data_IF_935061224593
#
_entry.id   IF_935061224593
#
_cell.length_a   1.000
_cell.length_b   1.000
_cell.length_c   1.000
_cell.angle_alpha   90.00
_cell.angle_beta   90.00
_cell.angle_gamma   90.00
#
_symmetry.space_group_name_H-M   'P 1'
#
loop_
_entity.id
_entity.type
_entity.pdbx_description
1 polymer ?
#
# COMPACT_ATOMS: atom_id res chain seq x y z
N UNK A 1 -11.35 -1.62 6.60
CA UNK A 1 -11.88 -2.64 5.97
C UNK A 1 -10.41 -3.10 5.42
N UNK A 2 -10.96 -4.67 5.70
CA UNK A 2 -9.68 -6.13 4.98
C UNK A 2 -9.74 -6.16 4.26
N UNK A 3 -8.78 -6.45 3.28
CA UNK A 3 -9.23 -7.06 1.56
C UNK A 3 -8.07 -8.08 1.36
N UNK A 4 -8.64 -9.03 1.02
CA UNK A 4 -7.49 -10.40 0.88
C UNK A 4 -7.88 -10.42 -0.26
N UNK A 5 -6.28 -10.56 -0.94
CA UNK A 5 -5.92 -11.04 -2.56
C UNK A 5 -5.95 -12.63 -2.40
N UNK A 6 -6.97 -12.98 -2.86
CA UNK A 6 -6.88 -15.07 -2.89
C UNK A 6 -6.13 -15.37 -3.99
N UNK A 7 -5.99 -14.33 -5.26
CA UNK A 7 -5.81 -15.18 -6.03
C UNK A 7 -5.20 -13.72 -7.51
N UNK A 8 -4.59 -14.02 -8.28
CA UNK A 8 -3.57 -12.95 -9.28
C UNK A 8 -3.62 -13.77 -10.43
N UNK A 9 -4.09 -13.60 -11.40
CA UNK A 9 -3.53 -14.52 -12.63
C UNK A 9 -3.59 -13.79 -13.57
N UNK A 10 -2.50 -13.33 -14.15
CA UNK A 10 -2.10 -12.46 -15.29
C UNK A 10 -2.13 -13.42 -16.92
N UNK A 11 -2.97 -12.08 -17.30
CA UNK A 11 -3.20 -12.21 -19.18
C UNK A 11 -1.49 -12.82 -19.55
N UNK A 12 -1.89 -13.78 -20.34
CA UNK A 12 -0.48 -14.13 -20.94
C UNK A 12 0.63 -13.29 -22.09
N UNK A 13 1.66 -12.77 -20.84
CA UNK A 13 2.77 -11.24 -21.64
C UNK A 13 3.18 -12.06 -22.54
N UNK A 14 3.24 -11.22 -23.59
CA UNK A 14 4.35 -11.74 -24.40
C UNK A 14 6.16 -11.60 -24.54
N UNK A 15 6.12 -11.37 -22.84
CA UNK A 15 7.72 -10.66 -22.20
C UNK A 15 8.03 -12.01 -21.32
N UNK A 16 9.12 -12.89 -22.02
CA UNK A 16 9.78 -13.74 -20.95
C UNK A 16 11.01 -13.32 -20.70
N UNK A 17 11.10 -12.69 -19.68
CA UNK A 17 12.38 -12.25 -18.80
C UNK A 17 12.84 -13.28 -17.79
N UNK A 18 13.93 -13.64 -18.49
CA UNK A 18 14.73 -14.64 -17.23
C UNK A 18 15.39 -13.71 -16.69
N UNK A 19 14.79 -13.27 -15.59
CA UNK A 19 15.16 -12.29 -14.10
C UNK A 19 15.54 -12.84 -13.00
N UNK A 20 16.25 -13.34 -12.35
CA UNK A 20 16.85 -13.85 -11.33
C UNK A 20 16.22 -13.34 -10.40
N UNK A 21 15.13 -14.46 -9.65
CA UNK A 21 14.20 -14.01 -8.72
C UNK A 21 12.98 -14.48 -9.32
N UNK A 22 11.98 -14.75 -7.92
CA UNK A 22 10.26 -15.13 -8.46
C UNK A 22 9.65 -13.49 -8.38
N UNK A 23 9.34 -13.61 -9.88
CA UNK A 23 8.33 -13.12 -10.29
C UNK A 23 7.21 -12.99 -10.11
N UNK A 24 6.70 -12.29 -9.05
CA UNK A 24 4.75 -12.30 -8.76
C UNK A 24 4.17 -11.39 -9.12
N UNK A 25 3.07 -11.36 -9.68
CA UNK A 25 2.08 -10.05 -10.10
C UNK A 25 1.81 -9.19 -8.80
N UNK A 26 2.24 -8.06 -8.52
CA UNK A 26 1.27 -6.90 -7.80
C UNK A 26 0.04 -6.35 -7.87
N UNK A 27 -0.12 -5.87 -6.68
CA UNK A 27 -1.56 -4.70 -7.29
C UNK A 27 -1.27 -3.06 -6.98
N UNK A 28 -0.78 -2.00 -7.46
CA UNK A 28 -0.43 -1.06 -6.82
C UNK A 28 -1.44 -0.13 -7.23
N UNK A 29 -2.94 -0.33 -7.22
CA UNK A 29 -3.80 0.55 -6.85
C UNK A 29 -4.77 -0.45 -6.22
N UNK A 30 -4.96 -1.15 -5.09
CA UNK A 30 -6.38 -1.65 -4.47
C UNK A 30 -6.96 -0.47 -3.71
N UNK A 31 -7.75 0.84 -3.94
CA UNK A 31 -7.92 1.55 -2.96
C UNK A 31 -9.50 1.63 -2.31
N UNK A 32 -9.54 1.87 -1.40
CA UNK A 32 -11.13 2.90 -1.02
C UNK A 32 -11.36 3.81 -1.13
N UNK A 33 -12.06 4.31 -1.84
CA UNK A 33 -12.53 5.81 -2.31
C UNK A 33 -13.19 6.23 -0.90
N UNK A 34 -12.87 7.52 -0.83
CA UNK A 34 -11.61 8.49 -0.83
C UNK A 34 -11.70 9.15 0.77
N UNK A 35 -10.70 9.98 0.31
CA UNK A 35 -9.72 10.47 1.51
C UNK A 35 -10.13 11.37 2.02
N UNK A 36 -10.40 12.06 3.21
CA UNK A 36 -9.95 12.95 4.27
C UNK A 36 -11.61 14.35 4.42
N UNK A 37 -12.12 13.19 4.88
CA UNK A 37 -14.03 13.16 4.57
C UNK A 37 -14.16 14.21 3.84
N UNK A 38 -14.42 14.43 2.49
CA UNK A 38 -14.31 15.04 1.35
C UNK A 38 -15.93 14.15 0.84
N UNK A 39 -17.22 13.63 1.68
CA UNK A 39 -17.87 12.56 0.77
C UNK A 39 -18.44 13.49 -0.60
N UNK A 40 -18.86 12.42 -1.63
CA UNK A 40 -18.26 12.74 -2.99
C UNK A 40 -17.66 13.26 -3.96
N UNK A 41 -16.40 12.38 -3.32
CA UNK A 41 -15.27 13.11 -4.40
C UNK A 41 -15.08 11.96 -5.07
N UNK A 42 -14.59 11.53 -6.02
CA UNK A 42 -14.21 10.56 -7.34
C UNK A 42 -12.93 10.69 -7.83
N UNK A 43 -12.37 9.60 -8.19
CA UNK A 43 -11.29 9.32 -8.08
C UNK A 43 -10.82 9.32 -9.81
N UNK A 44 -10.30 10.09 -10.17
CA UNK A 44 -9.80 10.36 -11.69
C UNK A 44 -8.02 9.72 -12.08
N UNK A 45 -8.28 9.49 -12.92
CA UNK A 45 -6.76 8.91 -13.39
C UNK A 45 -5.89 11.00 -14.05
N UNK A 46 -4.84 10.36 -14.33
CA UNK A 46 -4.38 12.33 -14.87
C UNK A 46 -4.54 12.10 -15.92
N UNK A 47 -4.84 13.77 -15.77
CA UNK A 47 -5.32 14.26 -17.63
C UNK A 47 -4.41 14.12 -18.40
N UNK A 48 -4.65 13.43 -19.23
CA UNK A 48 -3.41 13.69 -20.48
C UNK A 48 -2.98 14.80 -21.10
N UNK A 49 -3.73 15.78 -20.99
CA UNK A 49 -3.66 17.23 -21.25
C UNK A 49 -2.93 18.13 -20.40
N UNK A 50 -2.43 17.91 -19.10
CA UNK A 50 -2.10 18.40 -18.09
C UNK A 50 -0.50 17.93 -18.25
N UNK A 51 0.31 19.67 -18.27
CA UNK A 51 2.29 18.65 -18.03
C UNK A 51 1.99 18.08 -17.08
N UNK A 52 2.83 17.60 -16.91
CA UNK A 52 3.18 16.20 -16.12
C UNK A 52 3.97 16.23 -14.63
N UNK A 53 4.27 17.82 -14.40
CA UNK A 53 4.55 18.37 -13.35
C UNK A 53 2.98 18.72 -12.00
N UNK A 54 2.47 18.79 -12.80
CA UNK A 54 0.80 18.87 -12.25
C UNK A 54 0.08 17.73 -12.72
N UNK A 55 0.44 16.57 -12.54
CA UNK A 55 -0.14 15.13 -12.88
C UNK A 55 -0.77 15.08 -12.09
N UNK A 56 -2.43 15.12 -11.98
CA UNK A 56 -3.24 14.59 -10.78
C UNK A 56 -3.78 16.39 -10.43
N UNK A 57 -5.06 16.34 -9.98
CA UNK A 57 -5.27 17.46 -9.22
C UNK A 57 -4.73 17.49 -7.82
N UNK A 58 -5.06 18.68 -7.25
CA UNK A 58 -4.79 18.94 -5.85
C UNK A 58 -5.50 17.67 -5.09
N UNK A 59 -5.26 17.05 -3.59
CA UNK A 59 -6.17 15.90 -3.23
C UNK A 59 -7.22 16.32 -3.23
N UNK A 60 -7.75 17.43 -3.76
CA UNK A 60 -9.53 17.46 -4.56
C UNK A 60 -9.76 18.95 -5.47
N UNK A 61 -9.88 18.77 -6.44
CA UNK A 61 -10.34 19.87 -7.07
C UNK A 61 -11.62 20.65 -6.73
N UNK A 62 -11.97 21.80 -7.81
CA UNK A 62 -13.01 22.09 -7.07
C UNK A 62 -14.55 21.27 -7.06
N UNK A 63 -14.57 20.40 -8.34
CA UNK A 63 -15.62 18.60 -8.50
C UNK A 63 -15.28 18.36 -7.74
N UNK A 64 -14.69 17.98 -6.71
CA UNK A 64 -14.13 17.26 -5.74
C UNK A 64 -13.98 15.72 -5.88
N UNK A 65 -12.79 15.55 -6.91
CA UNK A 65 -11.91 15.05 -7.79
C UNK A 65 -10.62 14.60 -7.13
N UNK A 66 -10.31 13.82 -6.55
CA UNK A 66 -8.95 13.16 -6.49
C UNK A 66 -8.12 12.42 -7.64
N UNK A 67 -6.88 12.75 -7.58
CA UNK A 67 -6.06 11.73 -8.61
C UNK A 67 -5.63 10.39 -7.81
N UNK A 68 -5.63 9.57 -8.93
CA UNK A 68 -5.11 8.13 -8.47
C UNK A 68 -3.55 8.17 -8.49
N UNK A 69 -3.03 8.97 -9.11
CA UNK A 69 -1.76 9.15 -9.01
C UNK A 69 -0.82 9.06 -8.04
N UNK A 70 -1.36 9.83 -6.88
CA UNK A 70 -0.51 9.96 -5.57
C UNK A 70 -1.02 8.37 -4.59
N UNK A 71 0.47 7.71 -3.72
CA UNK A 71 0.14 7.23 -3.17
C UNK A 71 -0.62 7.87 -1.56
N UNK A 72 -1.42 7.31 -0.97
CA UNK A 72 -2.11 7.99 0.00
C UNK A 72 -2.90 7.04 0.89
N UNK A 73 -3.83 7.31 2.07
CA UNK A 73 -4.33 6.36 2.65
C UNK A 73 -5.41 5.67 2.11
N UNK A 74 -5.92 6.30 1.63
CA UNK A 74 -7.06 5.38 0.56
C UNK A 74 -6.32 4.30 0.05
N UNK A 75 -4.87 3.87 -0.16
CA UNK A 75 -4.79 3.01 -1.03
C UNK A 75 -4.16 2.93 -2.27
N UNK A 76 -4.28 4.24 -3.15
CA UNK A 76 -4.36 4.59 -4.00
C UNK A 76 -2.66 4.29 -4.66
N UNK A 77 -2.37 3.77 -5.64
CA UNK A 77 -1.10 3.88 -6.05
C UNK A 77 -0.23 3.48 -5.08
N UNK A 78 -0.17 2.47 -4.57
CA UNK A 78 0.81 2.07 -3.48
C UNK A 78 1.52 1.00 -4.14
N UNK A 79 2.69 1.39 -4.81
CA UNK A 79 3.82 0.10 -5.22
C UNK A 79 4.04 -0.33 -4.35
N UNK A 80 4.05 -1.45 -3.59
CA UNK A 80 4.83 -2.54 -2.65
C UNK A 80 4.29 -3.51 -2.95
N UNK A 81 5.49 -4.68 -3.14
CA UNK A 81 5.56 -5.81 -3.52
C UNK A 81 5.31 -6.90 -2.74
N UNK A 82 5.14 -6.55 -1.46
CA UNK A 82 4.04 -7.30 -0.68
C UNK A 82 2.60 -7.38 -0.84
N UNK A 83 2.14 -6.46 -1.66
CA UNK A 83 0.53 -6.86 -1.93
C UNK A 83 0.72 -8.22 -3.19
N UNK A 84 0.75 -9.15 -3.23
CA UNK A 84 0.38 -10.51 -3.87
C UNK A 84 -0.50 -11.03 -3.61
N UNK A 85 -0.81 -12.26 -4.11
CA UNK A 85 -1.79 -13.08 -3.84
C UNK A 85 -1.54 -14.14 -2.75
N UNK A 86 -2.32 -14.30 -1.99
CA UNK A 86 -1.93 -14.69 -0.36
C UNK A 86 -1.86 -13.10 0.73
N UNK A 87 -1.44 -12.10 0.17
CA UNK A 87 -1.31 -11.18 1.14
C UNK A 87 -2.93 -10.33 1.39
N UNK A 88 -3.23 -9.59 2.71
CA UNK A 88 -4.10 -8.82 2.79
C UNK A 88 -3.61 -7.20 3.49
N UNK A 89 -5.03 -6.66 2.32
CA UNK A 89 -4.38 -5.48 2.44
C UNK A 89 -5.70 -4.58 3.51
N UNK A 90 -4.98 -3.82 4.39
CA UNK A 90 -6.08 -3.34 5.67
C UNK A 90 -6.11 -1.69 5.17
N UNK A 91 -6.91 -1.13 4.71
CA UNK A 91 -7.79 0.19 4.82
C UNK A 91 -8.87 1.11 5.33
N UNK A 92 -8.74 2.12 5.31
CA UNK A 92 -9.93 3.51 5.82
C UNK A 92 -11.22 3.14 4.89
N UNK A 93 -12.33 3.00 5.55
CA UNK A 93 -13.13 3.14 4.57
C UNK A 93 -13.52 4.94 4.51
N UNK A 94 -13.46 5.69 3.65
CA UNK A 94 -13.87 7.13 3.84
C UNK A 94 -15.58 6.96 3.04
N UNK A 95 -15.94 6.72 2.20
CA UNK A 95 -16.93 6.87 1.63
C UNK A 95 -18.34 5.31 1.82
N UNK A 96 -19.24 5.84 2.13
CA UNK A 96 -20.38 4.59 2.60
C UNK A 96 -20.62 3.74 1.03
N UNK A 97 -20.17 2.52 1.57
CA UNK A 97 -20.10 1.33 0.76
C UNK A 97 -18.61 1.06 0.23
N UNK A 98 -17.88 1.88 0.52
CA UNK A 98 -16.80 1.66 0.42
C UNK A 98 -15.69 1.46 -1.48
N UNK A 99 -16.21 1.59 -2.21
CA UNK A 99 -16.33 1.72 -3.53
C UNK A 99 -14.53 1.54 -3.85
N UNK A 100 -14.73 -0.18 -4.06
CA UNK A 100 -13.36 -0.25 -3.96
C UNK A 100 -13.18 -0.70 -5.30
N UNK A 101 -11.94 -0.49 -5.73
CA UNK A 101 -11.51 -0.87 -7.38
C UNK A 101 -9.79 -1.27 -7.15
N UNK A 102 -9.34 -1.96 -8.10
CA UNK A 102 -7.96 -2.12 -8.63
C UNK A 102 -7.23 -2.07 -10.20
N UNK A 103 -6.34 -1.87 -10.34
CA UNK A 103 -6.02 -1.60 -11.57
C UNK A 103 -4.08 -1.62 -11.39
N UNK A 104 -3.25 -0.85 -12.34
CA UNK A 104 -2.10 -0.98 -12.09
C UNK A 104 -1.23 -2.04 -11.79
N UNK A 105 -1.28 -3.25 -12.37
CA UNK A 105 -1.03 -4.36 -12.27
C UNK A 105 0.84 -4.68 -12.84
N UNK A 106 2.05 -5.06 -12.14
CA UNK A 106 3.11 -5.40 -12.15
C UNK A 106 3.63 -6.56 -12.15
N UNK A 107 4.25 -7.17 -13.79
CA UNK A 107 4.44 -8.62 -13.48
C UNK A 107 6.18 -8.49 -12.44
N UNK A 108 6.60 -7.29 -12.21
CA UNK A 108 8.11 -7.19 -11.70
C UNK A 108 7.81 -5.59 -11.23
N UNK A 109 8.69 -5.31 -10.14
CA UNK A 109 8.65 -4.26 -9.68
C UNK A 109 9.77 -4.09 -8.93
N UNK A 110 11.23 -3.07 -8.87
CA UNK A 110 12.17 -3.19 -7.70
C UNK A 110 11.69 -2.36 -6.36
N UNK A 111 12.00 -2.75 -5.75
CA UNK A 111 11.68 -2.12 -4.03
C UNK A 111 12.33 -0.30 -4.85
N UNK A 112 11.81 0.30 -4.42
CA UNK A 112 11.70 2.23 -4.74
C UNK A 112 11.49 2.24 -6.33
N UNK A 113 10.99 1.90 -7.07
CA UNK A 113 10.55 2.52 -8.29
C UNK A 113 10.95 3.60 -8.37
N UNK A 114 12.25 3.47 -8.95
CA UNK A 114 13.20 4.59 -9.38
C UNK A 114 12.84 5.60 -10.22
N UNK A 115 12.14 5.19 -11.09
CA UNK A 115 11.19 5.98 -12.30
C UNK A 115 10.29 5.76 -12.75
N UNK A 116 9.18 5.30 -12.29
CA UNK A 116 8.05 4.88 -12.96
C UNK A 116 7.89 3.82 -13.90
N UNK A 117 9.11 3.27 -14.15
CA UNK A 117 8.78 1.79 -14.91
C UNK A 117 9.12 0.60 -14.64
N UNK A 118 8.04 0.19 -14.69
CA UNK A 118 8.01 -1.36 -13.93
C UNK A 118 7.51 -2.56 -15.18
N UNK A 119 7.35 -3.71 -15.04
CA UNK A 119 6.94 -4.80 -15.89
C UNK A 119 5.60 -4.49 -15.72
N UNK A 120 4.79 -3.51 -16.88
CA UNK A 120 3.62 -3.38 -16.82
C UNK A 120 2.74 -5.15 -17.24
N UNK A 121 1.98 -5.03 -16.73
CA UNK A 121 1.21 -5.87 -17.61
C UNK A 121 -0.47 -5.87 -17.31
N UNK A 122 -1.34 -6.87 -17.92
CA UNK A 122 -2.79 -7.18 -17.33
C UNK A 122 -3.23 -8.34 -16.73
N UNK A 123 -4.21 -8.05 -15.84
CA UNK A 123 -4.77 -9.42 -15.10
C UNK A 123 -5.81 -10.48 -16.65
N UNK A 124 -5.65 -11.20 -16.44
CA UNK A 124 -6.71 -12.30 -16.65
C UNK A 124 -7.93 -11.89 -15.65
N UNK A 125 -7.52 -12.41 -14.07
CA UNK A 125 -8.23 -12.61 -12.94
C UNK A 125 -7.41 -12.32 -11.89
N UNK A 126 -8.16 -11.45 -11.43
CA UNK A 126 -7.91 -10.93 -9.61
C UNK A 126 -9.23 -11.50 -8.65
N UNK A 127 -8.87 -12.04 -7.70
CA UNK A 127 -9.88 -12.52 -7.08
C UNK A 127 -9.64 -12.10 -5.65
N UNK A 128 -10.48 -10.96 -5.02
CA UNK A 128 -10.36 -9.93 -3.98
C UNK A 128 -11.60 -10.53 -2.84
N UNK A 129 -11.50 -10.74 -1.76
CA UNK A 129 -12.52 -10.58 -0.80
C UNK A 129 -11.97 -9.73 0.13
N UNK A 130 -12.88 -8.45 0.20
CA UNK A 130 -13.70 -7.21 1.11
C UNK A 130 -14.31 -8.10 2.44
N UNK A 131 -13.59 -6.92 3.52
CA UNK A 131 -13.95 -7.76 4.66
C UNK A 131 -14.62 -6.75 5.52
N UNK A 132 -15.17 -6.50 5.97
CA UNK A 132 -15.48 -5.13 7.04
C UNK A 132 -15.11 -5.24 8.35
N UNK A 133 -13.98 -4.44 8.88
CA UNK A 133 -13.75 -4.59 10.18
C UNK A 133 -13.49 -3.26 10.97
N UNK A 134 -15.29 -3.15 11.76
CA UNK A 134 -15.65 -2.13 12.75
C UNK A 134 -15.52 -1.92 14.11
N UNK A 135 -14.22 -2.14 13.99
CA UNK A 135 -13.67 -2.24 15.31
C UNK A 135 -12.21 -2.01 14.88
N UNK A 136 -11.45 -2.01 13.87
CA UNK A 136 -9.92 -1.87 13.55
C UNK A 136 -10.15 -0.21 13.30
N UNK A 137 -8.93 0.66 13.70
CA UNK A 137 -8.84 1.82 13.39
C UNK A 137 -7.43 1.95 12.98
N UNK A 138 -7.01 2.21 11.92
CA UNK A 138 -5.81 2.72 11.01
C UNK A 138 -6.04 4.18 10.49
N UNK A 139 -4.94 4.68 11.01
CA UNK A 139 -4.31 5.73 10.22
C UNK A 139 -3.88 5.34 8.45
N UNK A 140 -2.87 5.02 8.60
CA UNK A 140 -2.73 4.34 7.24
C UNK A 140 -2.84 3.11 6.83
N UNK A 141 -2.54 2.70 5.61
CA UNK A 141 -2.52 1.38 4.96
C UNK A 141 -1.95 0.18 5.73
N UNK A 142 -1.95 -0.61 6.09
CA UNK A 142 -1.17 -1.67 6.19
C UNK A 142 -1.53 -3.09 5.59
N UNK A 143 -0.01 -3.78 5.35
CA UNK A 143 -0.76 -5.12 5.22
C UNK A 143 -0.21 -6.41 6.11
N UNK A 144 -0.59 -7.76 5.54
CA UNK A 144 0.03 -8.94 6.11
C UNK A 144 0.02 -9.94 5.06
N UNK A 145 1.28 -10.10 5.16
CA UNK A 145 1.67 -11.77 4.68
C UNK A 145 1.44 -12.40 4.85
N UNK A 146 2.09 -13.73 4.90
CA UNK A 146 2.09 -15.40 5.65
C UNK A 146 3.47 -15.03 6.59
N UNK A 147 3.95 -14.43 6.37
CA UNK A 147 5.57 -14.47 6.93
C UNK A 147 5.32 -12.92 7.24
N UNK A 148 4.71 -11.62 7.11
CA UNK A 148 5.06 -10.34 7.76
C UNK A 148 3.77 -9.78 8.30
N UNK A 149 4.10 -8.59 9.25
CA UNK A 149 3.35 -7.72 8.89
C UNK A 149 3.95 -6.40 8.36
N UNK A 150 3.23 -5.62 7.48
CA UNK A 150 3.50 -4.42 6.20
C UNK A 150 3.18 -3.42 7.13
N UNK A 151 3.65 -2.26 7.24
CA UNK A 151 2.93 -0.86 7.78
C UNK A 151 4.16 0.21 6.66
N UNK A 152 2.97 1.23 6.36
CA UNK A 152 3.29 1.56 5.29
C UNK A 152 3.03 3.14 5.53
N UNK A 153 4.22 3.96 4.93
CA UNK A 153 3.79 5.76 5.40
C UNK A 153 3.78 6.06 3.73
N UNK A 154 3.20 7.55 3.60
CA UNK A 154 3.40 8.25 2.03
C UNK A 154 3.82 9.91 2.60
N UNK A 155 4.82 10.18 1.94
CA UNK A 155 4.66 11.69 2.03
C UNK A 155 5.34 12.32 0.72
N UNK A 156 5.49 13.57 0.70
CA UNK A 156 6.35 14.16 -0.38
C UNK A 156 7.74 14.46 0.07
N UNK A 157 8.09 14.30 1.35
CA UNK A 157 9.23 14.02 2.04
C UNK A 157 9.38 12.73 2.08
N UNK A 158 10.39 11.82 1.47
CA UNK A 158 10.74 10.46 2.26
C UNK A 158 11.45 10.59 3.55
N UNK A 159 11.49 11.71 4.31
CA UNK A 159 12.17 11.50 5.81
C UNK A 159 10.50 11.15 6.59
N UNK A 160 9.62 11.87 5.88
CA UNK A 160 8.29 11.92 6.83
C UNK A 160 7.45 10.57 6.36
N UNK A 161 7.56 9.84 5.10
CA UNK A 161 7.22 8.71 5.02
C UNK A 161 7.73 7.51 5.69
N UNK A 162 9.06 7.56 5.74
CA UNK A 162 9.36 6.92 6.71
C UNK A 162 9.20 6.79 8.49
N UNK A 163 9.38 8.28 8.75
CA UNK A 163 8.66 8.45 10.29
C UNK A 163 7.24 8.05 10.47
N UNK A 164 6.22 8.04 9.00
CA UNK A 164 4.81 7.68 9.41
C UNK A 164 4.85 6.29 9.58
N UNK A 165 5.77 5.06 8.43
CA UNK A 165 5.88 3.66 8.17
C UNK A 165 6.63 3.38 9.65
N UNK A 166 7.76 3.99 10.38
CA UNK A 166 7.87 3.52 11.68
C UNK A 166 7.27 3.89 12.54
N UNK A 167 5.85 5.20 12.78
CA UNK A 167 5.40 5.16 14.19
C UNK A 167 3.97 3.87 13.80
N UNK A 168 3.47 3.91 13.08
CA UNK A 168 2.69 2.89 12.52
C UNK A 168 3.10 1.47 12.88
N UNK A 169 4.34 1.30 12.92
CA UNK A 169 4.87 -0.16 13.18
C UNK A 169 5.01 -0.23 14.51
N UNK A 170 5.60 0.86 15.37
CA UNK A 170 5.74 1.12 16.89
C UNK A 170 4.33 1.07 17.59
N UNK A 171 3.14 2.06 16.98
CA UNK A 171 1.79 1.27 17.66
C UNK A 171 1.20 0.06 17.10
N UNK A 172 1.42 -0.66 15.94
CA UNK A 172 0.95 -2.22 16.17
C UNK A 172 2.04 -2.75 17.41
N UNK A 173 3.34 -2.54 17.70
CA UNK A 173 4.09 -3.51 18.32
C UNK A 173 3.61 -3.35 19.62
N UNK A 174 3.52 -1.83 20.15
CA UNK A 174 2.81 -1.73 21.44
C UNK A 174 1.43 -1.97 21.40
N UNK A 175 0.25 -1.97 20.70
CA UNK A 175 -0.93 -2.76 21.01
C UNK A 175 -1.10 -4.00 20.81
N UNK A 176 0.16 -4.59 20.94
CA UNK A 176 -0.12 -6.35 21.03
C UNK A 176 -0.21 -7.00 22.40
N UNK A 177 -1.44 -7.44 22.48
CA UNK A 177 -2.12 -7.44 23.85
C UNK A 177 -1.07 -9.26 24.08
N UNK A 178 -0.24 -9.79 23.19
CA UNK A 178 0.33 -11.08 23.10
C UNK A 178 1.44 -10.98 23.71
N UNK A 179 2.12 -9.57 23.68
CA UNK A 179 3.54 -9.12 24.19
C UNK A 179 3.02 -7.68 24.99
N UNK A 180 2.60 -7.60 25.95
CA UNK A 180 2.77 -6.44 26.35
C UNK A 180 4.17 -5.45 26.45
N UNK A 181 4.33 -4.49 25.93
CA UNK A 181 5.76 -3.45 26.04
C UNK A 181 5.37 -2.44 25.86
N UNK A 182 6.34 -1.03 26.26
CA UNK A 182 5.95 0.12 26.62
C UNK A 182 6.42 0.59 24.79
N UNK A 183 5.56 1.33 24.20
CA UNK A 183 6.14 2.62 23.01
C UNK A 183 7.52 2.52 22.90
N UNK A 184 8.48 2.59 23.97
CA UNK A 184 10.25 2.57 23.77
C UNK A 184 10.68 1.53 23.61
N UNK A 185 10.06 0.17 24.09
CA UNK A 185 10.97 -0.82 23.71
C UNK A 185 10.06 -1.33 22.27
N UNK A 186 8.51 -1.33 21.75
CA UNK A 186 8.25 -1.33 20.31
C UNK A 186 9.46 -0.37 19.60
N UNK A 187 9.85 0.58 19.81
CA UNK A 187 10.38 1.48 18.96
C UNK A 187 11.89 0.78 18.93
N UNK A 188 12.81 0.18 20.06
CA UNK A 188 13.31 -0.48 20.23
C UNK A 188 13.36 -1.54 19.76
N UNK A 189 12.39 -2.64 19.42
CA UNK A 189 12.45 -3.82 19.16
C UNK A 189 12.43 -3.72 17.36
N UNK A 190 11.25 -2.45 17.14
CA UNK A 190 11.30 -2.02 15.69
C UNK A 190 12.51 -1.84 15.17
N UNK A 191 13.67 -1.29 15.63
CA UNK A 191 14.76 -0.93 15.43
C UNK A 191 15.67 -2.43 14.99
N UNK A 192 15.24 -3.72 15.65
CA UNK A 192 16.17 -4.65 16.25
C UNK A 192 15.71 -5.94 14.90
N UNK A 193 14.48 -5.74 14.38
CA UNK A 193 13.96 -6.73 13.84
C UNK A 193 12.91 -6.48 12.06
N UNK A 194 12.40 -4.79 11.98
CA UNK A 194 12.31 -4.35 11.23
C UNK A 194 13.05 -4.12 9.99
N UNK A 195 12.80 -5.00 8.70
CA UNK A 195 13.34 -4.20 7.18
C UNK A 195 12.26 -3.29 6.84
N UNK A 196 12.61 -1.76 7.13
CA UNK A 196 12.14 -0.41 6.40
C UNK A 196 12.40 -0.14 5.59
N UNK A 197 11.75 -0.10 3.71
CA UNK A 197 12.22 -0.02 2.65
C UNK A 197 11.26 1.15 2.06
N UNK A 198 12.41 1.62 0.93
CA UNK A 198 11.28 2.40 0.04
C UNK A 198 10.70 1.81 -0.79
N UNK A 199 9.29 1.86 -0.74
CA UNK A 199 8.50 1.16 -2.09
C UNK A 199 8.73 1.65 -3.55
N UNK A 200 8.55 3.31 -3.24
CA UNK A 200 8.28 4.18 -3.84
C UNK A 200 8.96 5.57 -4.00
N UNK A 201 9.87 6.20 -5.33
CA UNK A 201 10.50 7.38 -5.03
C UNK A 201 9.91 8.42 -5.70
N UNK A 202 8.90 7.95 -6.83
CA UNK A 202 7.63 8.67 -7.96
C UNK A 202 6.43 9.12 -7.50
N UNK A 203 5.65 9.57 -8.41
CA UNK A 203 4.08 9.79 -8.04
C UNK A 203 3.78 10.98 -7.29
N UNK A 204 4.61 11.91 -7.21
CA UNK A 204 4.57 12.85 -6.30
C UNK A 204 5.16 12.55 -4.62
N UNK A 205 4.40 11.63 -4.23
CA UNK A 205 4.54 11.34 -2.97
C UNK A 205 5.27 9.70 -3.05
N UNK A 206 6.30 9.93 -2.42
CA UNK A 206 7.57 9.04 -2.05
C UNK A 206 6.82 8.23 -0.82
N UNK A 207 6.98 6.09 -0.89
CA UNK A 207 6.49 5.33 -0.28
C UNK A 207 7.61 4.70 0.78
N UNK A 208 7.28 4.53 1.64
CA UNK A 208 8.08 3.65 2.68
C UNK A 208 7.47 2.45 3.45
N UNK A 209 7.81 1.19 3.50
CA UNK A 209 7.25 0.30 4.07
C UNK A 209 7.86 -0.57 4.53
N UNK A 210 7.13 -1.34 6.10
CA UNK A 210 8.24 -1.36 6.98
C UNK A 210 7.64 -3.08 7.50
N UNK A 211 8.26 -4.12 7.35
CA UNK A 211 8.48 -5.63 7.32
C UNK A 211 8.63 -5.44 9.18
N UNK A 212 7.73 -6.40 9.38
CA UNK A 212 7.92 -7.19 11.05
C UNK A 212 7.71 -8.85 10.68
N UNK A 213 8.73 -9.16 10.66
CA UNK A 213 8.87 -11.02 10.38
C UNK A 213 7.31 -11.39 11.57
N UNK A 214 6.72 -11.61 11.55
CA UNK A 214 5.78 -12.42 12.18
C UNK A 214 6.32 -14.10 13.47
N UNK A 215 7.15 -14.14 13.04
CA UNK A 215 8.10 -15.13 14.03
C UNK A 215 8.46 -14.60 14.80
N UNK A 216 8.53 -13.52 15.11
CA UNK A 216 9.27 -12.69 16.24
C UNK A 216 7.86 -12.70 17.48
N UNK A 217 7.09 -13.37 17.18
CA UNK A 217 5.85 -13.67 18.09
C UNK A 217 5.86 -15.01 18.81
N UNK A 218 6.53 -15.38 19.48
CA UNK A 218 6.53 -17.07 19.89
C UNK A 218 5.22 -17.31 20.38
N UNK A 219 4.67 -18.25 20.63
CA UNK A 219 3.85 -18.75 21.76
C UNK A 219 4.75 -19.08 22.71
N UNK A 220 4.85 -19.00 24.01
CA UNK A 220 4.80 -19.34 24.79
C UNK A 220 3.72 -20.69 25.34
#
# INVERSE_FOLDING_TARGET
MEIRILKIVMKDSAFNFNLPGKQFPTVGQLASEFPDGYPGTIAVGPDPNEPKEKAGPPIHDAKGRTSTLRPWKNGSNMDVNELQAGSTLYLQVFQKGGLIWTGDSHCLQGAGEVNLTALECSYKEIEIQPIVRKALHIDWPRAETSTNWVFMGFDEDLNEAMRIAVNETVNFLAEQKMVPMSREEAYALASIVGDCRVSQVVDIRKGVHCLIPKSIFTKK
#
